data_IF_026171340734
#
_entry.id   IF_026171340734
#
_cell.length_a   1.000
_cell.length_b   1.000
_cell.length_c   1.000
_cell.angle_alpha   90.00
_cell.angle_beta   90.00
_cell.angle_gamma   90.00
#
_symmetry.space_group_name_H-M   'P 1'
#
loop_
_entity.id
_entity.type
_entity.pdbx_description
1 polymer ?
#
# COMPACT_ATOMS: atom_id res chain seq x y z
N UNK A 1 0.07 -9.90 -25.15
CA UNK A 1 -0.75 -9.90 -24.35
C UNK A 1 -1.83 -9.06 -24.75
N UNK A 2 -3.10 -10.28 -24.69
CA UNK A 2 -4.33 -9.97 -25.26
C UNK A 2 -4.77 -8.65 -24.15
N UNK A 3 -5.60 -7.69 -24.51
CA UNK A 3 -6.39 -6.74 -23.57
C UNK A 3 -7.24 -7.43 -21.97
N UNK A 4 -7.92 -8.61 -23.03
CA UNK A 4 -8.70 -9.63 -21.68
C UNK A 4 -7.06 -10.08 -20.99
N UNK A 5 -6.44 -11.03 -21.48
CA UNK A 5 -5.26 -11.69 -20.53
C UNK A 5 -4.91 -10.11 -19.69
N UNK A 6 -4.53 -8.91 -19.83
CA UNK A 6 -3.72 -7.68 -18.89
C UNK A 6 -5.49 -7.73 -17.73
N UNK A 7 -6.55 -7.24 -18.33
CA UNK A 7 -7.88 -7.33 -17.04
C UNK A 7 -7.39 -8.51 -16.56
N UNK A 8 -7.56 -10.12 -16.62
CA UNK A 8 -7.47 -11.47 -15.68
C UNK A 8 -6.27 -10.81 -14.59
N UNK A 9 -5.05 -10.46 -15.29
CA UNK A 9 -3.93 -10.42 -13.77
C UNK A 9 -3.95 -9.04 -13.56
N UNK A 10 -4.86 -8.20 -13.77
CA UNK A 10 -4.97 -7.28 -12.69
C UNK A 10 -6.02 -7.70 -11.65
N UNK A 11 -7.13 -8.38 -12.29
CA UNK A 11 -8.10 -8.54 -11.24
C UNK A 11 -7.63 -9.52 -10.33
N UNK A 12 -6.95 -10.60 -10.89
CA UNK A 12 -5.79 -11.59 -9.63
C UNK A 12 -5.07 -10.63 -9.06
N UNK A 13 -4.45 -9.41 -9.03
CA UNK A 13 -3.81 -8.87 -8.51
C UNK A 13 -4.26 -8.46 -7.46
N UNK A 14 -5.67 -7.87 -7.91
CA UNK A 14 -6.19 -6.50 -6.79
C UNK A 14 -6.81 -7.66 -6.09
N UNK A 15 -7.36 -9.44 -6.09
CA UNK A 15 -7.74 -9.99 -5.09
C UNK A 15 -6.91 -10.45 -3.87
N UNK A 16 -5.48 -10.49 -4.47
CA UNK A 16 -4.58 -10.96 -3.99
C UNK A 16 -3.34 -9.83 -3.02
N UNK A 17 -3.69 -8.73 -3.52
CA UNK A 17 -3.22 -7.46 -2.83
C UNK A 17 -3.39 -6.94 -1.54
N UNK A 18 -2.57 -6.88 -0.62
CA UNK A 18 -3.54 -6.69 1.07
C UNK A 18 -3.68 -5.35 1.43
N UNK A 19 -4.60 -5.17 2.18
CA UNK A 19 -5.20 -4.27 2.67
C UNK A 19 -4.11 -2.93 2.99
N UNK A 20 -4.15 -1.97 3.09
CA UNK A 20 -3.46 -1.19 3.32
C UNK A 20 -4.22 -0.30 4.40
N UNK A 21 -3.74 -0.97 5.57
CA UNK A 21 -4.83 -0.26 6.98
C UNK A 21 -4.36 1.44 7.67
N UNK A 22 -3.09 1.48 6.81
CA UNK A 22 -2.77 3.11 7.44
C UNK A 22 -2.83 4.29 6.52
N UNK A 23 -3.57 3.49 4.63
CA UNK A 23 -3.69 4.75 3.92
C UNK A 23 -4.95 4.48 3.78
N UNK A 24 -6.56 4.30 4.51
CA UNK A 24 -7.70 3.80 3.91
C UNK A 24 -7.85 4.91 2.81
N UNK A 25 -7.78 5.89 2.34
CA UNK A 25 -8.45 6.93 1.41
C UNK A 25 -7.33 7.11 0.59
N UNK A 26 -6.08 6.04 0.96
CA UNK A 26 -5.20 6.54 -0.61
C UNK A 26 -4.78 5.16 -0.93
N UNK A 27 -5.48 3.86 -0.58
CA UNK A 27 -4.63 2.51 -1.07
C UNK A 27 -4.08 2.59 -2.51
N UNK A 28 -2.60 1.73 -2.24
CA UNK A 28 -2.15 1.22 -3.51
C UNK A 28 -2.95 0.58 -4.79
N UNK A 29 -4.12 -0.33 -4.40
CA UNK A 29 -5.12 -0.92 -4.67
C UNK A 29 -5.56 0.08 -5.67
N UNK A 30 -6.08 1.31 -5.27
CA UNK A 30 -6.64 2.38 -6.21
C UNK A 30 -6.10 2.37 -7.68
N UNK A 31 -4.48 2.59 -7.04
CA UNK A 31 -3.61 3.42 -8.66
C UNK A 31 -3.56 1.78 -9.94
N UNK A 32 -3.46 0.74 -9.07
CA UNK A 32 -3.42 -0.48 -9.83
C UNK A 32 -5.06 -0.64 -10.27
N UNK A 33 -6.38 -0.48 -9.72
CA UNK A 33 -7.72 -0.18 -10.23
C UNK A 33 -7.39 0.30 -11.50
N UNK A 34 -7.37 1.98 -11.11
CA UNK A 34 -7.42 2.95 -12.25
C UNK A 34 -6.34 2.88 -13.54
N UNK A 35 -5.35 2.36 -13.45
CA UNK A 35 -4.66 1.41 -14.65
C UNK A 35 -5.28 0.34 -15.44
N UNK A 36 -6.17 -0.45 -14.64
CA UNK A 36 -6.77 -1.84 -15.40
C UNK A 36 -7.86 -1.39 -15.58
N UNK A 37 -8.58 -0.29 -15.41
CA UNK A 37 -9.48 0.14 -16.32
C UNK A 37 -9.96 0.27 -17.72
N UNK A 38 -9.11 0.68 -18.66
CA UNK A 38 -9.09 0.50 -19.55
C UNK A 38 -8.93 -0.67 -20.45
N UNK A 39 -8.47 -1.40 -19.49
CA UNK A 39 -8.60 -3.17 -20.24
C UNK A 39 -9.49 -3.92 -19.66
N UNK A 40 -10.81 -3.34 -18.80
CA UNK A 40 -12.07 -3.45 -19.13
C UNK A 40 -12.10 -4.41 -16.75
N UNK A 41 -11.04 -3.66 -16.16
CA UNK A 41 -10.86 -4.46 -14.81
C UNK A 41 -11.99 -3.70 -13.90
N UNK A 42 -13.08 -4.44 -13.58
CA UNK A 42 -14.21 -4.39 -12.85
C UNK A 42 -13.86 -3.22 -11.38
N UNK A 43 -14.11 -2.16 -10.98
CA UNK A 43 -13.67 -1.54 -9.83
C UNK A 43 -13.92 -2.34 -8.69
N UNK A 44 -13.15 -2.17 -7.48
CA UNK A 44 -13.39 -3.24 -6.14
C UNK A 44 -14.56 -2.58 -5.44
N UNK A 45 -15.66 -3.17 -5.05
CA UNK A 45 -16.38 -2.09 -3.98
C UNK A 45 -15.77 -1.39 -3.16
N UNK A 46 -16.10 0.04 -2.50
CA UNK A 46 -15.39 0.36 -1.27
C UNK A 46 -15.64 0.02 0.07
N UNK A 47 -14.27 -0.48 0.56
CA UNK A 47 -14.26 -1.40 1.81
C UNK A 47 -14.84 -0.81 2.92
N UNK A 48 -15.89 0.99 2.75
CA UNK A 48 -16.28 1.48 3.89
C UNK A 48 -17.36 2.33 3.35
N UNK A 49 -18.36 2.71 4.16
CA UNK A 49 -19.59 3.53 3.18
C UNK A 49 -19.45 5.01 3.40
N UNK A 50 -18.23 5.32 4.69
CA UNK A 50 -18.08 6.87 5.08
C UNK A 50 -17.38 7.31 4.55
N UNK A 51 -16.10 6.93 3.19
CA UNK A 51 -15.67 8.08 2.43
C UNK A 51 -16.35 8.36 1.17
N UNK A 52 -17.70 8.87 1.27
CA UNK A 52 -18.17 9.58 0.15
C UNK A 52 -17.87 10.86 0.06
N UNK A 53 -16.90 11.73 -0.80
CA UNK A 53 -16.16 13.17 -1.26
C UNK A 53 -15.16 13.74 0.09
N UNK A 54 -13.96 13.44 -0.83
CA UNK A 54 -13.06 14.51 -0.80
C UNK A 54 -12.19 14.24 -2.43
N UNK A 55 -12.15 14.87 -3.00
CA UNK A 55 -11.58 15.39 -3.82
C UNK A 55 -9.82 15.91 -3.30
N UNK A 56 -9.14 15.21 -4.14
CA UNK A 56 -7.81 16.42 -3.77
C UNK A 56 -7.01 16.58 -5.40
N UNK A 57 -7.14 17.87 -4.81
CA UNK A 57 -6.80 19.12 -5.63
C UNK A 57 -4.80 19.16 -5.28
N UNK A 58 -4.61 18.02 -6.36
CA UNK A 58 -2.97 18.07 -6.26
C UNK A 58 -2.49 18.14 -7.63
N UNK A 59 -2.16 19.03 -8.05
CA UNK A 59 -1.30 19.22 -9.79
C UNK A 59 -1.32 17.86 -10.25
N UNK A 60 -2.51 18.46 -11.47
CA UNK A 60 -2.11 17.19 -12.43
C UNK A 60 -0.62 16.92 -12.82
N UNK A 61 0.31 15.95 -12.54
CA UNK A 61 1.06 15.50 -13.67
C UNK A 61 0.32 14.55 -14.45
N UNK A 62 0.15 15.10 -16.17
CA UNK A 62 -0.21 15.09 -16.82
C UNK A 62 -0.40 13.22 -17.08
N UNK A 63 -1.55 12.80 -17.83
CA UNK A 63 -1.17 10.94 -17.86
C UNK A 63 -0.74 11.16 -18.81
N UNK A 64 0.42 9.88 -18.60
CA UNK A 64 1.31 9.57 -20.04
C UNK A 64 0.01 8.86 -21.08
N UNK A 65 0.34 8.64 -22.29
CA UNK A 65 -0.76 8.06 -23.03
C UNK A 65 -2.13 6.72 -22.66
N UNK A 66 -2.49 6.60 -23.02
CA UNK A 66 -3.75 5.41 -22.82
C UNK A 66 -2.51 4.05 -23.27
N UNK A 67 -1.86 3.51 -22.04
CA UNK A 67 -0.58 2.48 -22.22
C UNK A 67 -1.40 1.21 -23.39
N UNK A 68 -0.33 0.58 -24.09
CA UNK A 68 -0.50 -0.43 -24.85
C UNK A 68 -0.26 -1.36 -24.43
N UNK A 69 -1.57 -2.68 -24.56
CA UNK A 69 -1.49 -3.99 -23.99
C UNK A 69 0.05 -4.57 -23.70
N UNK A 70 0.82 -4.54 -24.87
CA UNK A 70 2.55 -4.85 -24.70
C UNK A 70 3.01 -4.11 -23.80
N UNK A 71 3.20 -2.81 -23.45
CA UNK A 71 3.46 -1.90 -22.47
C UNK A 71 3.17 -2.69 -21.31
N UNK A 72 2.11 -3.43 -20.98
CA UNK A 72 2.09 -3.38 -19.16
C UNK A 72 2.65 -5.06 -18.75
N UNK A 73 2.95 -5.44 -20.27
CA UNK A 73 3.64 -7.20 -19.40
C UNK A 73 4.50 -6.70 -18.47
N UNK A 74 5.44 -5.93 -18.40
CA UNK A 74 7.21 -5.92 -17.36
C UNK A 74 6.35 -4.82 -15.89
N UNK A 75 5.02 -4.66 -16.17
CA UNK A 75 4.53 -3.74 -15.30
C UNK A 75 3.15 -5.01 -14.19
N UNK A 76 3.02 -5.72 -14.94
CA UNK A 76 2.38 -6.99 -14.05
C UNK A 76 3.06 -7.79 -13.88
N UNK A 77 4.49 -8.48 -14.64
CA UNK A 77 5.75 -8.72 -14.00
C UNK A 77 6.16 -7.98 -12.58
N UNK A 78 6.04 -6.78 -12.64
CA UNK A 78 6.46 -6.34 -11.24
C UNK A 78 5.99 -5.74 -10.14
N UNK A 79 3.99 -5.81 -10.53
CA UNK A 79 3.47 -6.33 -9.27
C UNK A 79 3.57 -7.45 -8.88
N UNK A 80 3.73 -8.75 -9.87
CA UNK A 80 4.08 -10.05 -9.18
C UNK A 80 4.69 -9.92 -8.40
N UNK A 81 5.97 -9.98 -8.59
CA UNK A 81 7.33 -9.48 -7.84
C UNK A 81 7.59 -8.96 -6.42
N UNK A 82 6.36 -8.22 -6.33
CA UNK A 82 6.43 -7.75 -5.53
C UNK A 82 4.96 -7.91 -4.60
N UNK A 83 4.31 -8.25 -5.37
CA UNK A 83 3.13 -9.44 -4.30
C UNK A 83 3.64 -10.58 -3.70
N UNK A 84 5.09 -11.32 -4.81
CA UNK A 84 5.09 -12.59 -3.90
C UNK A 84 6.55 -12.68 -3.23
N UNK A 85 7.26 -11.03 -2.23
CA UNK A 85 8.28 -10.54 -1.56
C UNK A 85 9.39 -10.79 -2.16
N UNK A 86 9.41 -11.18 -3.88
CA UNK A 86 10.64 -11.66 -4.33
C UNK A 86 11.89 -11.39 -3.51
N UNK A 87 11.99 -9.64 -3.82
CA UNK A 87 13.66 -9.35 -3.53
C UNK A 87 13.81 -9.76 -2.23
N UNK A 88 12.84 -9.91 -0.94
CA UNK A 88 12.70 -10.05 0.23
C UNK A 88 13.63 -11.50 0.49
N UNK A 89 12.61 -11.95 -0.16
CA UNK A 89 13.23 -13.72 0.07
C UNK A 89 14.96 -14.06 -0.80
N UNK A 90 15.02 -12.86 -2.10
CA UNK A 90 16.10 -13.38 -3.08
C UNK A 90 17.22 -12.70 -1.48
N UNK A 91 17.26 -11.85 -1.17
CA UNK A 91 18.09 -10.74 -0.59
C UNK A 91 17.74 -11.19 1.22
N UNK A 92 18.07 -11.70 1.63
CA UNK A 92 17.63 -12.29 2.94
C UNK A 92 18.47 -11.19 3.85
N UNK A 93 17.54 -10.27 4.75
CA UNK A 93 18.21 -9.05 5.56
C UNK A 93 18.72 -10.08 6.67
N UNK A 94 20.24 -9.06 7.37
CA UNK A 94 20.13 -10.36 8.91
C UNK A 94 19.59 -9.03 9.94
N UNK A 95 19.62 -10.97 10.83
CA UNK A 95 18.85 -9.86 11.94
C UNK A 95 18.82 -8.71 12.74
N UNK A 96 20.42 -8.03 12.56
CA UNK A 96 21.04 -7.31 13.29
C UNK A 96 21.00 -6.01 12.67
N UNK A 97 20.51 -6.05 11.27
CA UNK A 97 19.75 -4.81 10.54
C UNK A 97 18.76 -4.42 11.49
N UNK A 98 17.47 -5.01 11.88
CA UNK A 98 16.44 -4.72 12.37
C UNK A 98 16.57 -4.40 14.07
N UNK A 99 17.87 -4.79 14.54
CA UNK A 99 18.09 -4.45 16.10
C UNK A 99 19.51 -4.15 16.30
N UNK A 100 19.16 -2.37 16.43
CA UNK A 100 20.67 -1.58 16.63
C UNK A 100 21.46 -1.50 17.43
N UNK A 101 22.51 -1.71 18.08
CA UNK A 101 23.48 -1.79 19.23
C UNK A 101 22.60 -0.85 19.88
N UNK A 102 22.05 0.54 19.82
CA UNK A 102 21.99 1.34 20.93
C UNK A 102 20.11 0.63 21.10
N UNK A 103 19.55 0.30 20.43
CA UNK A 103 18.23 0.07 21.09
C UNK A 103 17.38 -1.46 20.40
N UNK A 104 18.02 -2.66 20.92
CA UNK A 104 17.44 -3.80 20.03
C UNK A 104 16.18 -3.93 19.88
N UNK A 105 15.21 -3.30 20.78
CA UNK A 105 13.65 -3.72 20.41
C UNK A 105 13.09 -2.51 19.50
N UNK A 106 13.41 -1.81 19.42
CA UNK A 106 13.24 -0.30 18.40
C UNK A 106 11.96 -0.39 17.63
N UNK A 107 12.92 -1.79 16.11
CA UNK A 107 11.72 -1.72 15.60
C UNK A 107 10.36 -2.56 15.72
N UNK A 108 10.86 -3.85 16.63
CA UNK A 108 9.53 -4.41 17.19
C UNK A 108 8.10 -3.62 18.16
N UNK A 109 8.88 -2.55 18.94
CA UNK A 109 8.05 -1.53 19.32
C UNK A 109 7.25 -0.90 18.59
N UNK A 110 8.21 -0.50 17.32
CA UNK A 110 7.30 0.41 16.21
C UNK A 110 6.38 -0.34 15.38
N UNK A 111 6.93 -1.45 15.21
CA UNK A 111 6.02 -2.73 14.26
C UNK A 111 4.51 -2.76 15.08
N UNK A 112 4.39 -2.73 16.58
CA UNK A 112 3.68 -3.26 17.35
C UNK A 112 2.89 -1.58 17.50
N UNK A 113 3.54 -0.61 17.27
CA UNK A 113 2.33 0.67 17.06
C UNK A 113 1.88 0.76 15.77
N UNK A 114 2.47 0.18 15.02
CA UNK A 114 2.32 0.71 13.57
C UNK A 114 0.41 -0.37 13.03
N UNK A 115 0.92 -1.45 14.05
CA UNK A 115 -0.49 -2.42 14.04
C UNK A 115 -1.42 -2.18 14.71
N UNK A 116 -0.97 -1.33 15.78
CA UNK A 116 -1.93 -0.65 16.92
C UNK A 116 -2.78 0.36 16.16
N UNK A 117 -2.12 1.32 15.05
CA UNK A 117 -2.36 2.28 15.04
C UNK A 117 -3.98 2.53 14.12
N UNK A 118 -3.83 1.61 13.40
CA UNK A 118 -5.67 2.02 12.34
C UNK A 118 -6.54 1.39 13.61
N UNK A 119 -6.41 0.46 14.92
CA UNK A 119 -7.10 1.18 15.27
C UNK A 119 -7.14 1.54 16.60
N UNK A 120 -6.71 2.20 16.85
CA UNK A 120 -6.15 4.12 17.72
C UNK A 120 -7.19 4.25 17.25
N UNK A 121 -8.24 4.91 18.44
CA UNK A 121 -8.98 6.24 18.12
C UNK A 121 -8.08 7.44 18.15
N UNK A 122 -8.77 8.15 17.34
CA UNK A 122 -8.00 9.60 17.24
C UNK A 122 -7.34 10.43 18.59
N UNK A 123 -8.52 9.96 19.61
CA UNK A 123 -7.99 10.74 21.10
C UNK A 123 -7.44 9.93 21.62
N UNK A 124 -6.69 8.45 21.46
CA UNK A 124 -5.69 7.68 21.90
C UNK A 124 -4.38 8.13 21.07
N UNK A 125 -4.45 8.20 19.96
CA UNK A 125 -2.79 8.96 19.30
C UNK A 125 -2.30 10.44 19.80
N UNK A 126 -3.55 11.10 20.12
CA UNK A 126 -3.38 12.38 20.66
C UNK A 126 -2.97 12.48 22.34
N UNK A 127 -3.15 11.24 22.87
CA UNK A 127 -2.98 11.30 24.45
C UNK A 127 -1.61 10.50 24.64
N UNK A 128 -1.72 9.82 23.54
CA UNK A 128 0.11 8.61 23.64
C UNK A 128 1.09 10.16 22.69
N UNK A 129 0.76 10.88 22.15
CA UNK A 129 1.66 12.02 21.61
C UNK A 129 2.51 13.14 22.73
N UNK A 130 1.08 13.12 23.42
CA UNK A 130 1.12 14.22 24.75
C UNK A 130 1.68 12.97 25.69
N UNK A 131 1.88 11.92 26.03
CA UNK A 131 2.66 11.20 27.09
C UNK A 131 4.06 10.90 26.33
N UNK A 132 4.52 10.89 25.46
CA UNK A 132 5.73 10.85 24.26
C UNK A 132 6.59 12.07 24.77
N UNK A 133 5.69 13.30 25.05
CA UNK A 133 6.25 14.74 24.68
C UNK A 133 6.29 15.02 26.54
N UNK A 134 6.03 14.26 27.38
CA UNK A 134 6.05 14.73 29.01
C UNK A 134 7.18 13.28 29.90
N UNK A 135 7.75 12.44 28.21
CA UNK A 135 9.03 11.59 28.69
C UNK A 135 10.26 12.23 28.53
N UNK A 136 10.23 13.20 27.87
CA UNK A 136 11.53 14.27 27.65
C UNK A 136 11.72 15.71 28.58
N UNK A 137 11.32 15.28 29.90
CA UNK A 137 11.62 16.11 30.74
C UNK A 137 12.54 15.75 32.23
#
# INVERSE_FOLDING_TARGET
MSTSTVANHYTRILSLWPQDALRPNSPFTRTIEKRGLPFGVQPLPPSDPSVSKEKPSIAAAKPSSPPSPQSEAPQINALYTLLEDRYSKKYPLSPAVFRPTSNPEYYDRLMAEIERAPQKSWLQAKLDEWKLKIRWQ
#
